data_IF_893659839687
#
_entry.id   IF_893659839687
#
_cell.length_a   1.000
_cell.length_b   1.000
_cell.length_c   1.000
_cell.angle_alpha   90.00
_cell.angle_beta   90.00
_cell.angle_gamma   90.00
#
_symmetry.space_group_name_H-M   'P 1'
#
loop_
_entity.id
_entity.type
_entity.pdbx_description
1 polymer ?
#
# COMPACT_ATOMS: atom_id res chain seq x y z
N UNK A 1 -12.06 -1.56 1.00
CA UNK A 1 -12.24 -0.75 0.11
C UNK A 1 -12.11 1.04 -0.16
N UNK A 2 -11.36 1.55 -1.80
CA UNK A 2 -11.45 0.65 -2.61
C UNK A 2 -10.30 0.04 -3.09
N UNK A 3 -9.40 -0.16 -2.40
CA UNK A 3 -7.93 -1.06 -2.73
C UNK A 3 -8.20 -2.23 -2.41
N UNK A 4 -8.87 -3.31 -1.87
CA UNK A 4 -8.86 -4.21 -1.87
C UNK A 4 -8.89 -5.23 -2.94
N UNK A 5 -9.84 -4.92 -3.77
CA UNK A 5 -9.73 -5.82 -5.20
C UNK A 5 -8.44 -6.05 -5.77
N UNK A 6 -6.82 -5.35 -5.56
CA UNK A 6 -5.56 -5.43 -6.13
C UNK A 6 -5.36 -6.43 -5.02
N UNK A 7 -5.69 -6.00 -3.56
CA UNK A 7 -5.27 -7.44 -2.40
C UNK A 7 -5.86 -8.76 -2.97
N UNK A 8 -6.67 -8.95 -3.33
CA UNK A 8 -7.94 -10.00 -3.52
C UNK A 8 -6.60 -10.53 -5.04
N UNK A 9 -6.83 -10.10 -5.84
CA UNK A 9 -6.20 -10.12 -7.37
C UNK A 9 -4.17 -10.59 -6.72
N UNK A 10 -3.88 -10.06 -6.19
CA UNK A 10 -2.64 -10.28 -6.65
C UNK A 10 -2.26 -11.09 -5.07
N UNK A 11 -3.26 -11.14 -3.78
CA UNK A 11 -3.55 -13.07 -3.52
C UNK A 11 -3.29 -13.99 -3.84
N UNK A 12 -3.73 -14.13 -5.03
CA UNK A 12 -4.67 -15.06 -6.25
C UNK A 12 -3.28 -15.43 -7.45
N UNK A 13 -2.61 -14.26 -7.84
CA UNK A 13 -1.49 -13.87 -8.81
C UNK A 13 -0.17 -14.05 -8.69
N UNK A 14 0.14 -13.27 -7.18
CA UNK A 14 1.27 -13.23 -7.00
C UNK A 14 2.10 -14.97 -6.81
N UNK A 15 1.41 -15.18 -6.35
CA UNK A 15 2.31 -17.15 -6.06
C UNK A 15 2.55 -17.39 -7.21
N UNK A 16 1.24 -17.62 -8.25
CA UNK A 16 1.62 -18.08 -9.56
C UNK A 16 3.15 -17.54 -10.61
N UNK A 17 3.58 -16.46 -10.24
CA UNK A 17 4.96 -15.96 -10.56
C UNK A 17 6.07 -15.98 -9.69
N UNK A 18 5.77 -16.63 -8.60
CA UNK A 18 6.54 -16.93 -7.52
C UNK A 18 7.34 -16.00 -6.28
N UNK A 19 6.36 -14.74 -6.46
CA UNK A 19 5.90 -13.78 -5.90
C UNK A 19 4.97 -14.10 -4.37
N UNK A 20 4.91 -13.35 -3.38
CA UNK A 20 4.58 -13.32 -1.85
C UNK A 20 3.25 -12.19 -2.04
N UNK A 21 2.66 -12.96 -1.35
CA UNK A 21 1.13 -11.77 -0.77
C UNK A 21 1.20 -11.96 0.49
N UNK A 22 1.20 -11.15 1.23
CA UNK A 22 0.75 -11.29 2.90
C UNK A 22 0.15 -10.02 3.23
N UNK A 23 -1.07 -10.29 4.30
CA UNK A 23 -1.82 -9.63 4.98
C UNK A 23 -1.07 -9.00 5.72
N UNK A 24 -1.01 -7.71 6.21
CA UNK A 24 -0.28 -6.90 7.46
C UNK A 24 -1.79 -6.64 8.31
N UNK A 25 -1.15 -6.60 9.77
CA UNK A 25 -2.13 -5.67 10.53
C UNK A 25 -3.12 -4.54 10.54
N UNK A 26 -2.10 -3.70 9.54
CA UNK A 26 -2.52 -2.18 9.50
C UNK A 26 -1.23 -1.93 8.53
N UNK A 27 -1.96 -0.70 7.90
CA UNK A 27 -1.24 -0.05 7.02
C UNK A 27 0.33 0.69 7.39
N UNK A 28 0.76 0.51 8.93
CA UNK A 28 2.19 1.18 8.82
C UNK A 28 2.93 -0.24 8.94
N UNK A 29 2.15 -1.02 9.30
CA UNK A 29 2.75 -2.39 8.88
C UNK A 29 3.12 -3.15 7.58
N UNK A 30 2.46 -2.49 6.69
CA UNK A 30 2.27 -2.77 5.21
C UNK A 30 3.14 -2.21 4.68
N UNK A 31 3.52 -0.50 4.77
CA UNK A 31 4.64 -0.10 4.12
C UNK A 31 6.47 -0.58 4.74
N UNK A 32 6.17 -0.72 5.95
CA UNK A 32 7.32 -1.27 7.07
C UNK A 32 8.18 -2.73 6.16
N UNK A 33 6.74 -3.37 6.04
CA UNK A 33 7.21 -5.14 4.98
C UNK A 33 7.43 -4.49 3.74
N UNK A 34 7.07 -4.03 2.70
CA UNK A 34 7.45 -3.12 1.70
C UNK A 34 8.77 -2.48 1.11
N UNK A 35 9.18 -1.88 2.48
CA UNK A 35 10.72 -1.22 2.64
C UNK A 35 11.10 -2.69 2.67
N UNK A 36 11.04 -3.30 3.85
CA UNK A 36 12.05 -4.38 4.69
C UNK A 36 11.81 -5.47 3.11
N UNK A 37 11.04 -5.63 2.38
CA UNK A 37 11.27 -6.62 0.81
C UNK A 37 12.00 -6.13 0.05
N UNK A 38 12.10 -4.65 -0.36
CA UNK A 38 12.91 -3.86 -0.82
C UNK A 38 14.33 -3.59 -0.80
N UNK A 39 14.44 -3.76 0.61
CA UNK A 39 16.20 -4.22 1.25
C UNK A 39 16.17 -5.35 1.02
N UNK A 40 15.44 -6.58 1.05
CA UNK A 40 15.76 -7.73 0.42
C UNK A 40 16.48 -7.93 -0.92
N UNK A 41 15.94 -7.07 -1.71
CA UNK A 41 16.53 -6.64 -3.80
C UNK A 41 15.15 -7.14 -4.04
N UNK A 42 14.34 -7.18 -3.28
CA UNK A 42 12.84 -7.49 -4.19
C UNK A 42 12.15 -6.57 -4.60
N UNK A 43 11.54 -6.20 -5.67
CA UNK A 43 10.25 -5.29 -6.06
C UNK A 43 9.07 -5.75 -5.26
N UNK A 44 8.99 -4.28 -4.29
CA UNK A 44 7.69 -4.92 -3.36
C UNK A 44 6.43 -3.69 -3.54
N UNK A 45 5.37 -3.53 -3.41
CA UNK A 45 4.38 -2.86 -3.29
C UNK A 45 3.35 -2.98 -2.06
N UNK A 46 2.42 -1.86 -2.22
CA UNK A 46 1.10 -1.87 -1.26
C UNK A 46 -0.01 -1.13 -2.08
N UNK A 47 -1.54 -1.60 -1.54
CA UNK A 47 -2.62 -0.69 -2.49
C UNK A 47 -3.17 -0.43 -1.09
N UNK A 48 -3.81 0.98 -1.29
CA UNK A 48 -4.39 1.32 0.24
C UNK A 48 -5.49 3.09 -0.86
N UNK A 49 -5.60 3.19 0.48
CA UNK A 49 -6.75 4.66 0.10
C UNK A 49 -6.36 5.65 1.40
N UNK A 50 -7.00 7.06 1.04
CA UNK A 50 -6.64 8.24 1.83
C UNK A 50 -6.29 7.92 3.19
N UNK A 51 -6.91 7.27 4.23
CA UNK A 51 -6.64 7.27 5.76
C UNK A 51 -5.55 6.22 6.10
N UNK A 52 -5.35 4.81 5.25
CA UNK A 52 -4.00 4.43 4.89
C UNK A 52 -2.95 5.34 4.56
N UNK A 53 -3.12 5.69 3.35
CA UNK A 53 -2.17 6.39 2.75
C UNK A 53 -2.03 7.34 3.64
N UNK A 54 -2.69 8.27 4.61
CA UNK A 54 -1.74 8.97 5.65
C UNK A 54 -1.60 8.43 6.86
N UNK A 55 -1.31 6.95 6.86
CA UNK A 55 -1.09 6.08 8.02
C UNK A 55 0.88 5.56 7.59
N UNK A 56 1.13 5.72 6.29
CA UNK A 56 2.26 5.31 5.97
C UNK A 56 2.85 6.53 5.99
N UNK A 57 2.68 7.83 6.37
CA UNK A 57 3.49 8.66 6.18
C UNK A 57 5.12 8.82 6.59
N UNK A 58 5.14 8.40 7.68
CA UNK A 58 6.40 8.35 8.35
C UNK A 58 7.33 7.51 7.60
N UNK A 59 6.89 5.81 7.49
CA UNK A 59 7.88 5.07 6.25
C UNK A 59 8.01 5.42 5.04
N UNK A 60 7.04 5.97 4.49
CA UNK A 60 7.18 6.72 2.93
C UNK A 60 8.46 7.59 3.28
N UNK A 61 8.45 8.63 4.53
CA UNK A 61 9.41 9.64 4.39
C UNK A 61 11.06 8.78 4.68
N UNK A 62 10.60 7.61 5.15
CA UNK A 62 11.99 7.07 5.37
C UNK A 62 12.52 5.90 4.72
N UNK A 63 11.60 5.38 3.52
CA UNK A 63 12.05 5.38 2.64
C UNK A 63 12.63 6.27 1.57
N UNK A 64 12.25 7.48 1.18
CA UNK A 64 12.86 8.36 0.47
C UNK A 64 14.28 8.94 0.96
N UNK A 65 14.25 8.63 2.37
CA UNK A 65 15.16 9.26 3.31
C UNK A 65 16.66 8.16 2.48
N UNK A 66 16.32 6.85 3.13
CA UNK A 66 17.05 6.02 2.42
C UNK A 66 17.36 5.20 1.05
N UNK A 67 16.65 6.17 0.03
CA UNK A 67 16.82 5.74 -1.53
C UNK A 67 16.34 4.37 -1.41
N UNK A 68 14.95 4.01 -0.81
CA UNK A 68 14.35 2.74 -0.94
C UNK A 68 13.11 2.31 -2.09
N UNK A 69 13.68 1.83 -2.85
CA UNK A 69 12.38 1.70 -3.99
C UNK A 69 11.24 1.04 -3.59
N UNK A 70 10.15 1.50 -3.20
CA UNK A 70 8.68 1.15 -2.80
C UNK A 70 7.48 1.65 -4.16
N UNK A 71 6.48 0.51 -4.12
CA UNK A 71 5.53 1.45 -4.54
C UNK A 71 4.37 1.21 -4.23
N UNK A 72 3.51 2.62 -4.31
CA UNK A 72 2.20 2.88 -3.03
C UNK A 72 1.23 3.00 -4.38
N UNK A 73 0.13 2.05 -4.56
CA UNK A 73 -1.05 2.35 -4.93
C UNK A 73 -2.31 3.36 -3.99
N UNK A 74 -2.39 4.67 -4.18
CA UNK A 74 -3.45 5.24 -3.44
C UNK A 74 -5.20 5.01 -4.27
N UNK A 75 -5.74 4.50 -4.05
CA UNK A 75 -7.06 4.08 -4.81
C UNK A 75 -7.80 5.64 -4.12
N UNK A 76 -7.83 6.57 -5.12
CA UNK A 76 -8.73 7.28 -4.31
C UNK A 76 -10.12 7.29 -3.95
N UNK A 77 -10.41 8.02 -3.02
CA UNK A 77 -12.40 7.84 -2.44
C UNK A 77 -12.66 9.36 -1.44
N UNK A 78 -13.73 9.40 -1.92
CA UNK A 78 -14.09 10.92 -1.17
C UNK A 78 -13.75 11.38 0.12
N UNK A 79 -12.44 12.15 0.51
CA UNK A 79 -11.93 12.49 1.91
C UNK A 79 -13.08 13.42 2.60
N UNK A 80 -12.52 14.42 3.78
CA UNK A 80 -11.65 13.68 4.53
C UNK A 80 -11.85 12.61 5.81
N UNK A 81 -10.74 12.34 6.19
CA UNK A 81 -10.93 11.09 7.39
C UNK A 81 -11.65 10.00 6.64
N UNK A 82 -12.65 9.12 7.42
CA UNK A 82 -13.49 8.20 6.83
C UNK A 82 -14.10 8.79 5.18
N UNK A 83 -14.71 9.80 5.01
CA UNK A 83 -14.93 10.41 4.19
C UNK A 83 -15.98 9.50 3.80
N UNK A 84 -16.21 9.13 2.69
CA UNK A 84 -17.06 8.78 1.62
C UNK A 84 -16.73 7.40 1.08
N UNK A 85 -16.86 6.40 1.59
CA UNK A 85 -15.57 5.30 1.19
C UNK A 85 -15.86 4.26 -0.30
N UNK A 86 -17.30 4.77 -0.50
CA UNK A 86 -17.72 4.05 -1.79
C UNK A 86 -17.44 5.43 -2.95
N UNK A 87 -17.36 6.54 -3.21
CA UNK A 87 -17.45 7.45 -3.57
C UNK A 87 -16.17 7.63 -4.22
N UNK A 88 -15.88 8.06 -5.60
CA UNK A 88 -14.54 8.10 -6.51
C UNK A 88 -14.34 9.55 -5.91
N UNK A 89 -13.33 9.61 -5.53
CA UNK A 89 -12.74 11.43 -5.83
C UNK A 89 -11.28 11.68 -6.30
N UNK A 90 -10.82 12.96 -6.43
CA UNK A 90 -9.44 12.84 -6.79
C UNK A 90 -8.52 14.10 -5.72
N UNK A 91 -9.12 14.00 -4.56
CA UNK A 91 -8.95 15.39 -3.99
C UNK A 91 -7.65 14.53 -2.90
N UNK A 92 -6.82 13.84 -3.14
CA UNK A 92 -5.92 13.73 -2.38
C UNK A 92 -4.30 13.51 -3.00
#
# INVERSE_FOLDING_TARGET
TPATDIAEVLARRLPQVGGKFIQMEDEIASIAAVIGASVGGTKAMTATSGPGFSLMQENLGYAAMAEIPCVIVDVQRGGPSTGLPTAPSQGD
#
